data_IF_466180357471
#
_entry.id   IF_466180357471
#
_cell.length_a   1.000
_cell.length_b   1.000
_cell.length_c   1.000
_cell.angle_alpha   90.00
_cell.angle_beta   90.00
_cell.angle_gamma   90.00
#
_symmetry.space_group_name_H-M   'P 1'
#
loop_
_entity.id
_entity.type
_entity.pdbx_description
1 polymer ?
#
# COMPACT_ATOMS: atom_id res chain seq x y z
N UNK A 1 -15.01 14.31 10.74
CA UNK A 1 -14.25 13.89 10.71
C UNK A 1 -14.24 12.73 11.85
N UNK A 2 -13.00 11.85 10.82
CA UNK A 2 -12.49 10.57 11.99
C UNK A 2 -11.65 10.31 12.46
N UNK A 3 -12.18 10.11 13.59
CA UNK A 3 -11.75 10.11 15.19
C UNK A 3 -10.07 9.92 14.63
N UNK A 4 -8.78 10.15 15.35
CA UNK A 4 -7.49 9.87 15.29
C UNK A 4 -7.16 8.96 17.02
N UNK A 5 -6.65 7.79 17.32
CA UNK A 5 -5.78 7.60 18.20
C UNK A 5 -4.72 7.20 18.06
N UNK A 6 -4.07 7.46 18.90
CA UNK A 6 -2.11 7.43 18.97
C UNK A 6 -2.10 6.09 19.61
N UNK A 7 -0.97 5.47 18.55
CA UNK A 7 -0.43 3.83 19.03
C UNK A 7 1.23 4.17 18.69
N UNK A 8 1.80 4.82 19.75
CA UNK A 8 3.28 5.09 19.79
C UNK A 8 3.88 6.31 18.86
N UNK A 9 3.03 7.08 18.81
CA UNK A 9 3.03 8.56 18.24
C UNK A 9 2.42 8.26 17.11
N UNK A 10 1.82 7.41 16.57
CA UNK A 10 1.18 6.99 14.89
C UNK A 10 -0.14 6.97 15.01
N UNK A 11 -0.34 8.17 14.42
CA UNK A 11 -2.20 8.46 14.28
C UNK A 11 -2.69 7.43 13.48
N UNK A 12 -3.69 6.61 13.93
CA UNK A 12 -4.19 5.38 13.61
C UNK A 12 -5.87 5.69 13.60
N UNK A 13 -6.75 4.62 12.47
CA UNK A 13 -8.15 5.40 12.65
C UNK A 13 -8.56 5.11 13.99
N UNK A 14 -9.50 5.73 14.90
CA UNK A 14 -10.47 5.24 15.68
C UNK A 14 -11.82 4.48 15.29
N UNK A 15 -11.52 3.34 14.91
CA UNK A 15 -12.62 2.61 14.19
C UNK A 15 -13.28 1.52 14.80
N UNK A 16 -14.27 0.73 15.29
CA UNK A 16 -14.17 -0.49 15.62
C UNK A 16 -14.22 -2.02 15.65
N UNK A 17 -13.32 -1.78 14.18
CA UNK A 17 -12.11 -2.67 13.25
C UNK A 17 -10.81 -2.88 13.14
N UNK A 18 -10.43 -1.52 14.32
CA UNK A 18 -8.85 -1.41 14.26
C UNK A 18 -8.58 -1.12 15.16
N UNK A 19 -8.00 -2.43 16.04
CA UNK A 19 -7.69 -3.03 16.94
C UNK A 19 -6.22 -2.34 17.43
N UNK A 20 -6.02 -1.65 19.00
CA UNK A 20 -4.80 -0.96 19.18
C UNK A 20 -3.67 -2.12 19.40
N UNK A 21 -3.85 -3.07 20.19
CA UNK A 21 -3.25 -4.23 20.02
C UNK A 21 -2.74 -4.64 18.94
N UNK A 22 -3.35 -5.04 17.63
CA UNK A 22 -2.85 -5.52 16.23
C UNK A 22 -2.09 -4.55 15.84
N UNK A 23 -2.07 -2.95 16.30
CA UNK A 23 -1.19 -2.17 15.43
C UNK A 23 0.50 -2.49 17.01
N UNK A 24 0.15 -2.37 17.96
CA UNK A 24 1.31 -3.08 19.22
C UNK A 24 1.88 -3.87 18.51
N UNK A 25 1.35 -5.18 18.15
CA UNK A 25 1.98 -6.26 18.00
C UNK A 25 3.16 -6.65 16.70
N UNK A 26 1.85 -5.66 15.63
CA UNK A 26 2.39 -5.21 14.25
C UNK A 26 4.10 -4.57 14.45
N UNK A 27 3.95 -3.73 15.52
CA UNK A 27 5.28 -2.87 15.60
C UNK A 27 6.32 -3.27 16.51
N UNK A 28 6.08 -4.48 17.37
CA UNK A 28 7.19 -5.71 17.94
C UNK A 28 7.44 -6.71 17.47
N UNK A 29 6.32 -7.27 15.97
CA UNK A 29 6.91 -8.18 15.24
C UNK A 29 8.02 -8.00 14.97
N UNK A 30 9.12 -9.15 15.11
CA UNK A 30 10.35 -9.38 14.08
C UNK A 30 9.84 -10.18 13.53
N UNK A 31 10.29 -10.15 11.76
CA UNK A 31 10.05 -11.14 10.55
C UNK A 31 10.90 -12.04 10.97
N UNK A 32 10.53 -13.27 10.51
CA UNK A 32 11.05 -14.17 10.05
C UNK A 32 12.28 -14.28 8.50
N UNK A 33 12.98 -15.15 8.69
CA UNK A 33 13.67 -15.54 7.82
C UNK A 33 12.82 -15.98 6.25
N UNK A 34 12.98 -15.35 5.34
CA UNK A 34 12.28 -15.35 4.34
C UNK A 34 10.91 -14.91 4.25
N UNK A 35 10.62 -13.97 5.04
CA UNK A 35 9.10 -13.21 4.99
C UNK A 35 9.21 -12.10 3.89
N UNK A 36 8.00 -12.17 3.36
CA UNK A 36 7.55 -11.14 2.05
C UNK A 36 6.56 -10.29 2.97
N UNK A 37 7.36 -8.51 3.04
CA UNK A 37 6.68 -7.76 3.96
C UNK A 37 6.06 -6.47 2.58
N UNK A 38 5.07 -6.59 2.50
CA UNK A 38 3.88 -5.32 1.62
C UNK A 38 4.03 -4.03 2.46
N UNK A 39 4.68 -2.96 2.69
CA UNK A 39 4.73 -2.19 2.86
C UNK A 39 4.14 -0.68 2.38
N UNK A 40 3.14 0.11 2.82
CA UNK A 40 3.13 1.31 2.04
C UNK A 40 2.38 2.48 2.19
N UNK A 41 2.51 3.58 2.64
CA UNK A 41 1.50 4.69 3.21
C UNK A 41 -0.07 3.83 2.89
N UNK A 42 -1.25 4.49 3.22
CA UNK A 42 -2.42 3.85 2.52
C UNK A 42 -2.37 4.93 1.05
N UNK A 43 -3.57 4.14 0.21
CA UNK A 43 -3.66 4.58 -1.46
C UNK A 43 -2.72 5.02 -2.50
N UNK A 44 -1.52 4.05 -1.94
CA UNK A 44 -0.46 4.10 -3.10
C UNK A 44 -0.08 3.18 -3.67
N UNK A 45 -1.41 1.76 -3.81
CA UNK A 45 -1.55 0.79 -4.41
C UNK A 45 -1.22 -0.99 -3.70
N UNK A 46 -0.95 -1.10 -2.57
CA UNK A 46 -1.13 -2.20 -2.01
C UNK A 46 -1.43 -3.40 -1.89
N UNK A 47 -3.07 -2.93 -2.46
CA UNK A 47 -3.81 -4.46 -3.01
C UNK A 47 -3.31 -4.68 -4.29
N UNK A 48 -2.90 -3.91 -5.37
CA UNK A 48 -2.22 -4.38 -6.62
C UNK A 48 -1.03 -4.99 -6.28
N UNK A 49 -0.27 -4.39 -5.39
CA UNK A 49 1.03 -5.31 -5.06
C UNK A 49 1.38 -6.26 -3.83
N UNK A 50 0.10 -6.55 -3.19
CA UNK A 50 -0.18 -7.89 -2.51
C UNK A 50 -0.77 -9.05 -3.87
N UNK A 51 -1.66 -8.80 -4.68
CA UNK A 51 -1.95 -9.43 -5.81
C UNK A 51 -0.94 -10.09 -6.57
N UNK A 52 0.06 -8.99 -7.14
CA UNK A 52 1.44 -9.46 -7.49
C UNK A 52 2.22 -10.01 -6.73
N UNK A 53 2.67 -10.33 -5.57
CA UNK A 53 2.95 -11.13 -4.68
C UNK A 53 2.93 -12.28 -4.69
N UNK A 54 1.49 -12.36 -4.43
CA UNK A 54 0.70 -13.50 -4.49
C UNK A 54 0.56 -14.01 -5.64
N UNK A 55 0.78 -13.30 -6.88
CA UNK A 55 0.50 -14.04 -8.11
C UNK A 55 1.82 -14.97 -8.32
N UNK A 56 3.26 -14.11 -8.50
CA UNK A 56 4.72 -14.20 -8.45
C UNK A 56 4.72 -15.47 -7.66
N UNK A 57 4.74 -15.40 -6.28
CA UNK A 57 4.87 -16.84 -5.60
C UNK A 57 4.36 -18.31 -5.81
N UNK A 58 2.64 -17.66 -5.98
CA UNK A 58 1.91 -18.65 -6.23
C UNK A 58 2.24 -19.30 -7.72
N UNK A 59 2.85 -19.04 -8.44
CA UNK A 59 3.00 -19.13 -10.25
C UNK A 59 1.86 -18.96 -11.16
N UNK A 60 1.25 -18.44 -10.41
CA UNK A 60 -0.38 -17.63 -11.12
C UNK A 60 -1.61 -18.22 -10.30
N UNK A 61 -1.19 -19.41 -9.52
CA UNK A 61 -1.91 -19.97 -9.11
C UNK A 61 -3.53 -19.77 -7.70
N UNK A 62 -2.78 -18.71 -7.27
CA UNK A 62 -3.75 -18.11 -6.53
C UNK A 62 -4.60 -17.01 -6.41
N UNK A 63 -5.26 -16.27 -6.44
CA UNK A 63 -6.06 -15.32 -6.44
C UNK A 63 -7.16 -15.39 -5.38
N UNK A 64 -6.93 -15.28 -4.20
CA UNK A 64 -7.91 -15.28 -3.21
C UNK A 64 -8.79 -13.97 -3.31
N UNK A 65 -10.36 -14.11 -2.60
CA UNK A 65 -11.32 -12.91 -2.88
C UNK A 65 -10.15 -11.89 -1.84
N UNK A 66 -11.39 -11.04 -1.72
CA UNK A 66 -10.76 -9.23 -1.01
C UNK A 66 -10.10 -10.00 0.76
N UNK A 67 -11.47 -10.52 1.64
CA UNK A 67 -11.19 -10.51 2.78
C UNK A 67 -10.13 -11.83 2.94
N UNK A 68 -10.10 -12.98 2.13
CA UNK A 68 -9.15 -14.09 2.01
C UNK A 68 -7.56 -13.53 1.98
N UNK A 69 -7.27 -12.49 1.31
CA UNK A 69 -6.21 -11.58 1.23
C UNK A 69 -6.09 -10.67 2.23
N UNK A 70 -6.81 -9.92 3.15
CA UNK A 70 -6.86 -9.29 3.89
C UNK A 70 -6.17 -10.12 5.13
N UNK A 71 -7.26 -11.50 5.30
CA UNK A 71 -7.03 -12.51 6.83
C UNK A 71 -6.02 -13.17 6.65
N UNK A 72 -5.62 -14.06 5.28
CA UNK A 72 -5.33 -14.87 5.26
C UNK A 72 -4.00 -15.36 4.39
N UNK A 73 -4.00 -14.82 2.94
CA UNK A 73 -2.69 -14.88 2.45
C UNK A 73 -2.03 -13.92 1.98
N UNK A 74 -2.16 -12.76 2.49
CA UNK A 74 -1.68 -11.63 2.68
C UNK A 74 -1.56 -10.93 3.84
N UNK A 75 -1.90 -11.15 4.65
CA UNK A 75 -2.98 -10.37 5.58
C UNK A 75 -2.29 -8.90 6.04
N UNK A 76 -3.58 -8.05 6.39
CA UNK A 76 -2.95 -6.87 7.08
C UNK A 76 -3.38 -7.07 8.42
N UNK A 77 -1.65 -6.83 9.15
CA UNK A 77 -1.62 -7.30 10.39
C UNK A 77 -2.14 -6.53 11.49
N UNK A 78 -2.09 -4.85 11.08
CA UNK A 78 -3.16 -4.09 11.82
C UNK A 78 -5.05 -4.15 11.95
N UNK A 79 -5.44 -5.32 11.06
CA UNK A 79 -6.73 -5.67 11.27
C UNK A 79 -6.86 -6.97 11.30
N UNK A 80 -5.67 -7.82 11.05
CA UNK A 80 -5.92 -9.60 11.34
C UNK A 80 -4.86 -10.08 12.42
N UNK A 81 -4.64 -8.87 13.21
CA UNK A 81 -3.75 -9.43 14.11
C UNK A 81 -2.14 -10.42 13.64
N UNK A 82 -1.47 -10.55 14.80
CA UNK A 82 0.11 -11.59 13.75
C UNK A 82 0.15 -12.82 14.41
N UNK A 83 -0.57 -13.17 15.27
CA UNK A 83 -1.15 -14.37 15.35
C UNK A 83 -1.62 -14.97 14.00
N UNK A 84 -1.98 -14.71 12.68
CA UNK A 84 -2.35 -15.17 11.91
C UNK A 84 -0.96 -16.05 11.41
N UNK A 85 0.28 -15.57 11.46
CA UNK A 85 1.36 -15.56 10.62
C UNK A 85 1.45 -16.82 11.44
N UNK A 86 1.25 -17.28 12.50
CA UNK A 86 1.62 -18.75 13.28
C UNK A 86 1.32 -20.09 12.03
N UNK A 87 -0.26 -19.77 11.68
CA UNK A 87 -0.57 -20.55 10.53
C UNK A 87 -0.19 -20.74 8.98
N UNK A 88 0.53 -19.92 8.99
CA UNK A 88 0.67 -19.86 7.57
C UNK A 88 1.79 -20.40 6.96
N UNK A 89 2.08 -20.96 5.66
CA UNK A 89 3.07 -21.85 5.10
C UNK A 89 3.97 -20.46 4.54
N UNK A 90 5.00 -21.27 4.38
CA UNK A 90 6.17 -19.94 3.83
C UNK A 90 6.22 -20.44 2.36
N UNK A 91 6.65 -19.11 1.62
CA UNK A 91 6.91 -17.88 1.81
C UNK A 91 5.62 -17.23 2.72
N UNK A 92 5.57 -16.60 3.92
CA UNK A 92 4.95 -15.41 4.42
C UNK A 92 4.90 -14.56 3.96
N UNK A 93 3.67 -14.03 3.33
CA UNK A 93 3.63 -12.43 3.20
C UNK A 93 2.75 -12.23 3.86
N UNK A 94 2.70 -10.63 4.07
CA UNK A 94 1.80 -10.01 4.75
C UNK A 94 2.12 -8.41 4.65
N UNK A 95 1.28 -7.65 5.13
CA UNK A 95 1.39 -6.20 4.36
C UNK A 95 0.96 -5.22 6.18
N UNK A 96 1.27 -3.69 6.27
CA UNK A 96 1.36 -3.08 7.56
C UNK A 96 1.29 -1.84 6.35
N UNK A 97 0.82 -0.91 7.23
CA UNK A 97 0.70 0.81 6.81
C UNK A 97 1.96 1.70 8.03
N UNK A 98 2.31 0.45 8.72
CA UNK A 98 3.41 1.53 9.91
C UNK A 98 4.67 2.00 9.16
N UNK A 99 5.01 3.33 9.58
CA UNK A 99 6.57 4.01 8.90
C UNK A 99 7.86 2.63 9.02
N UNK A 100 9.17 3.08 8.20
CA UNK A 100 9.67 1.82 8.63
C UNK A 100 10.86 2.26 9.44
N UNK A 101 10.74 3.37 10.39
CA UNK A 101 11.76 3.44 11.23
C UNK A 101 11.09 2.98 12.88
N UNK A 102 9.66 2.24 12.65
CA UNK A 102 8.71 2.11 13.60
C UNK A 102 8.54 0.42 13.71
N UNK A 103 8.64 -0.36 13.02
CA UNK A 103 8.97 -1.79 13.07
C UNK A 103 10.19 -2.14 13.37
N UNK A 104 9.86 -3.47 13.79
CA UNK A 104 10.75 -4.18 13.53
C UNK A 104 11.56 -4.86 12.29
N UNK A 105 13.12 -5.27 12.49
CA UNK A 105 13.76 -5.72 11.32
C UNK A 105 14.26 -6.94 11.11
N UNK A 106 14.40 -7.67 9.85
CA UNK A 106 15.31 -8.84 9.93
C UNK A 106 15.78 -8.94 8.27
N UNK A 107 17.75 -8.83 8.42
CA UNK A 107 18.08 -8.54 7.05
C UNK A 107 17.63 -9.50 6.13
N UNK A 108 17.22 -10.94 6.67
CA UNK A 108 16.89 -12.03 5.75
C UNK A 108 15.30 -11.59 5.19
N UNK A 109 14.40 -10.88 5.71
CA UNK A 109 13.23 -10.61 5.17
C UNK A 109 13.49 -9.91 3.98
N UNK A 110 11.96 -9.68 2.97
CA UNK A 110 12.23 -8.92 1.79
C UNK A 110 11.40 -7.92 2.42
N UNK A 111 11.32 -6.56 2.31
CA UNK A 111 11.03 -5.62 2.50
C UNK A 111 9.91 -5.12 0.71
N UNK A 112 9.13 -4.89 0.02
CA UNK A 112 8.57 -4.43 -0.78
C UNK A 112 7.49 -3.39 -0.45
N UNK A 113 7.85 -1.93 -0.69
CA UNK A 113 7.09 -1.00 -0.44
C UNK A 113 7.00 -0.22 -1.46
N UNK A 114 5.41 0.11 -1.56
CA UNK A 114 5.16 0.99 -2.72
C UNK A 114 4.29 2.60 -2.22
N UNK A 115 5.56 3.36 -3.22
CA UNK A 115 4.82 4.61 -3.55
C UNK A 115 3.99 5.30 -4.27
N UNK A 116 3.62 6.37 -4.45
CA UNK A 116 2.98 7.09 -5.68
C UNK A 116 2.98 8.52 -5.11
N UNK A 117 2.34 9.14 -6.67
CA UNK A 117 2.69 10.80 -6.55
C UNK A 117 1.63 11.55 -5.67
N UNK A 118 2.20 12.31 -4.34
CA UNK A 118 1.44 12.72 -3.65
C UNK A 118 -0.48 12.91 -4.14
N UNK A 119 -0.40 13.90 -4.88
CA UNK A 119 -1.75 14.61 -5.64
C UNK A 119 -2.58 13.47 -6.18
N UNK A 120 -2.12 12.51 -6.31
CA UNK A 120 -3.31 11.25 -6.96
C UNK A 120 -3.45 10.61 -5.39
N UNK A 121 -2.32 10.61 -4.51
CA UNK A 121 -2.79 9.53 -3.27
C UNK A 121 -3.96 10.56 -2.84
N UNK A 122 -3.62 11.94 -2.37
CA UNK A 122 -4.86 12.42 -1.29
C UNK A 122 -6.26 12.52 -1.94
N UNK A 123 -6.08 12.72 -3.28
CA UNK A 123 -7.65 12.21 -4.10
C UNK A 123 -8.45 10.84 -3.86
N UNK A 124 -6.88 9.67 -4.24
CA UNK A 124 -7.53 8.37 -3.64
C UNK A 124 -8.20 8.07 -2.31
N UNK A 125 -7.30 9.07 -1.75
CA UNK A 125 -7.65 8.84 -0.05
C UNK A 125 -8.81 9.39 0.76
N UNK A 126 -9.11 10.84 0.32
CA UNK A 126 -10.29 11.31 0.21
C UNK A 126 -11.79 10.70 -0.35
N UNK A 127 -11.65 9.95 -1.47
CA UNK A 127 -12.72 9.04 -2.10
C UNK A 127 -13.03 7.82 -1.11
N UNK A 128 -11.84 6.95 -0.72
CA UNK A 128 -11.19 5.66 -0.28
C UNK A 128 -12.70 6.13 1.23
N UNK A 129 -12.09 6.82 2.20
CA UNK A 129 -12.84 7.61 2.95
C UNK A 129 -14.37 7.86 3.39
N UNK A 130 -14.81 8.35 1.77
CA UNK A 130 -16.01 8.76 1.47
C UNK A 130 -16.59 7.19 1.58
N UNK A 131 -15.91 6.05 0.76
CA UNK A 131 -16.52 4.81 0.43
C UNK A 131 -17.09 4.17 1.47
N UNK A 132 -15.79 4.02 2.90
CA UNK A 132 -15.69 3.48 3.85
C UNK A 132 -17.09 4.11 4.83
N UNK A 133 -17.74 5.54 4.48
CA UNK A 133 -18.87 5.82 5.28
C UNK A 133 -18.60 6.67 6.39
N UNK A 134 -17.39 7.10 6.24
CA UNK A 134 -16.92 8.27 7.55
C UNK A 134 -17.29 9.57 7.48
N UNK A 135 -17.66 9.82 8.49
CA UNK A 135 -17.96 11.62 8.62
C UNK A 135 -17.05 12.19 7.95
N UNK A 136 -16.46 12.40 6.25
CA UNK A 136 -15.41 13.04 5.92
C UNK A 136 -15.59 14.50 5.40
N UNK A 137 -14.70 15.36 6.13
CA UNK A 137 -14.81 16.94 5.77
C UNK A 137 -15.51 16.96 4.49
N UNK A 138 -15.35 18.43 3.85
CA UNK A 138 -15.11 19.32 2.27
C UNK A 138 -13.76 18.75 2.15
N UNK A 139 -13.56 18.43 1.09
CA UNK A 139 -12.03 17.94 0.46
C UNK A 139 -10.97 19.00 0.84
N UNK A 140 -11.21 20.49 0.60
CA UNK A 140 -10.53 21.71 1.14
C UNK A 140 -10.16 21.01 2.49
N UNK A 141 -10.76 21.00 3.21
CA UNK A 141 -10.66 20.52 4.90
C UNK A 141 -9.86 19.29 5.00
N UNK A 142 -10.46 18.02 4.34
CA UNK A 142 -9.64 16.69 4.18
C UNK A 142 -8.03 17.38 3.62
N UNK A 143 -7.73 18.25 2.35
CA UNK A 143 -6.76 18.30 2.01
C UNK A 143 -5.61 19.04 3.31
N UNK A 144 -5.88 19.77 3.75
CA UNK A 144 -5.29 20.34 5.16
C UNK A 144 -4.88 19.69 6.05
N UNK A 145 -5.77 18.45 6.49
CA UNK A 145 -5.60 17.29 7.07
C UNK A 145 -4.23 16.47 6.76
N UNK A 146 -4.15 16.30 5.13
CA UNK A 146 -3.41 15.66 4.27
C UNK A 146 -1.83 16.58 4.59
N UNK A 147 -2.08 17.42 4.67
CA UNK A 147 -0.70 18.66 4.52
C UNK A 147 -0.19 18.34 5.92
N UNK A 148 -0.91 18.55 6.68
CA UNK A 148 -0.62 18.67 8.23
C UNK A 148 0.52 17.19 8.68
N UNK A 149 -0.36 16.19 8.39
CA UNK A 149 -0.51 15.49 8.92
C UNK A 149 -1.59 14.02 9.73
N UNK A 150 -2.55 15.16 10.46
CA UNK A 150 -3.33 15.02 10.97
C UNK A 150 -4.78 14.23 10.06
N UNK A 151 -4.23 13.07 9.66
CA UNK A 151 -4.67 11.72 8.85
C UNK A 151 -4.43 10.06 9.92
N UNK A 152 -4.76 9.23 9.73
CA UNK A 152 -4.21 8.36 9.75
C UNK A 152 -2.79 8.29 8.98
N UNK A 153 -2.32 7.08 9.41
CA UNK A 153 -0.54 6.91 9.10
C UNK A 153 0.34 8.06 9.42
N UNK A 154 -0.15 9.45 9.76
CA UNK A 154 0.60 10.76 9.70
C UNK A 154 0.90 11.07 8.38
N UNK A 155 1.99 12.05 8.50
CA UNK A 155 2.61 13.22 7.39
C UNK A 155 2.92 12.14 6.45
N UNK A 156 2.15 12.48 4.73
CA UNK A 156 2.74 11.17 4.13
C UNK A 156 4.21 11.42 3.45
N UNK A 157 4.73 12.43 3.09
CA UNK A 157 5.94 12.69 2.71
C UNK A 157 6.90 11.72 3.64
N UNK A 158 6.69 11.90 5.53
CA UNK A 158 7.68 11.75 6.32
C UNK A 158 7.38 10.29 6.35
N UNK A 159 6.50 9.41 6.26
CA UNK A 159 6.08 8.23 5.75
C UNK A 159 7.04 7.72 4.65
N UNK A 160 6.63 8.23 3.04
CA UNK A 160 7.40 7.66 2.22
C UNK A 160 9.06 7.59 2.38
N UNK A 161 9.37 8.98 2.92
CA UNK A 161 11.04 9.02 3.28
C UNK A 161 11.49 8.23 4.17
N UNK A 162 10.83 7.49 5.37
CA UNK A 162 10.63 6.71 5.75
C UNK A 162 11.65 5.45 5.32
N UNK A 163 10.93 5.33 4.62
CA UNK A 163 11.52 3.72 3.53
C UNK A 163 12.52 4.29 1.95
N UNK A 164 12.02 5.61 1.55
CA UNK A 164 13.27 5.97 0.55
C UNK A 164 14.41 6.06 1.17
N UNK A 165 14.78 6.54 2.18
CA UNK A 165 16.40 6.84 2.70
C UNK A 165 17.29 5.70 2.99
N UNK A 166 16.18 4.28 2.61
CA UNK A 166 16.74 2.88 3.49
C UNK A 166 16.95 2.48 1.72
N UNK A 167 17.22 2.99 0.34
CA UNK A 167 17.44 2.59 -0.60
C UNK A 167 18.38 1.92 -0.91
N UNK A 168 19.09 1.70 -0.32
CA UNK A 168 20.74 1.05 -0.07
C UNK A 168 20.43 -0.51 0.78
N UNK A 169 19.32 -0.66 1.55
CA UNK A 169 19.08 -1.74 1.62
C UNK A 169 18.79 -2.74 1.20
N UNK A 170 19.73 -3.61 0.41
CA UNK A 170 19.64 -5.30 -0.05
C UNK A 170 18.72 -5.74 -0.23
N UNK A 171 17.50 -5.72 1.57
CA UNK A 171 16.22 -6.33 1.93
C UNK A 171 15.02 -5.59 1.64
N UNK A 172 15.40 -4.18 0.56
CA UNK A 172 14.13 -3.41 0.47
C UNK A 172 14.40 -3.48 -0.77
N UNK A 173 12.51 -3.62 -1.73
CA UNK A 173 12.26 -2.92 -2.89
C UNK A 173 11.54 -1.71 -3.02
N UNK A 174 12.07 -0.37 -3.55
CA UNK A 174 11.00 0.26 -3.64
C UNK A 174 10.63 0.23 -5.22
N UNK A 175 9.07 0.53 -4.57
CA UNK A 175 7.91 0.43 -6.12
C UNK A 175 7.08 1.72 -5.94
N UNK A 176 7.68 2.64 -7.44
CA UNK A 176 6.73 3.14 -7.76
C UNK A 176 5.46 3.07 -8.43
N UNK A 177 4.46 3.46 -8.02
CA UNK A 177 3.01 3.32 -8.62
C UNK A 177 2.89 3.29 -10.14
N UNK A 178 3.77 4.55 -10.13
CA UNK A 178 3.84 5.41 -11.67
C UNK A 178 4.46 4.59 -12.81
N UNK A 179 5.28 3.76 -12.51
CA UNK A 179 6.60 3.58 -12.76
C UNK A 179 5.95 1.46 -13.14
N UNK A 180 5.47 0.94 -12.18
CA UNK A 180 4.43 -0.19 -12.36
C UNK A 180 3.17 0.08 -13.25
N UNK A 181 2.86 0.58 -13.46
CA UNK A 181 1.41 1.15 -14.50
C UNK A 181 1.99 1.44 -15.58
N UNK A 182 3.09 2.00 -15.90
CA UNK A 182 3.56 2.65 -17.19
C UNK A 182 4.67 0.55 -17.62
N UNK A 183 5.26 0.44 -17.23
CA UNK A 183 5.88 -1.01 -17.34
C UNK A 183 6.11 -1.82 -16.68
N UNK A 184 4.52 -2.70 -17.10
CA UNK A 184 4.10 -3.52 -15.71
C UNK A 184 4.67 -4.95 -16.01
N UNK A 185 5.12 -5.17 -17.33
CA UNK A 185 6.00 -6.38 -17.29
C UNK A 185 7.07 -6.73 -16.63
N UNK A 186 8.21 -5.15 -16.60
CA UNK A 186 9.22 -5.18 -16.37
C UNK A 186 9.38 -5.02 -14.60
N UNK A 187 8.34 -4.09 -14.01
CA UNK A 187 8.46 -3.82 -12.91
C UNK A 187 7.80 -5.54 -12.32
N UNK A 188 6.87 -6.67 -12.82
CA UNK A 188 6.96 -7.34 -12.41
C UNK A 188 7.81 -8.09 -12.18
N UNK A 189 8.67 -8.48 -13.26
CA UNK A 189 10.16 -9.22 -13.18
C UNK A 189 11.25 -8.68 -12.54
N UNK A 190 11.10 -7.14 -12.30
CA UNK A 190 12.25 -6.50 -11.10
C UNK A 190 11.46 -6.82 -10.02
N UNK A 191 10.42 -7.26 -9.56
CA UNK A 191 10.01 -7.61 -8.25
C UNK A 191 9.97 -9.00 -8.01
N UNK A 192 9.82 -10.17 -9.03
CA UNK A 192 9.67 -11.71 -8.97
C UNK A 192 11.41 -11.52 -8.43
N UNK A 193 12.46 -10.71 -9.49
CA UNK A 193 13.81 -11.14 -9.42
C UNK A 193 14.17 -10.80 -7.49
N UNK A 194 13.69 -9.75 -7.22
CA UNK A 194 13.69 -9.30 -5.61
C UNK A 194 13.29 -10.25 -4.59
N UNK A 195 11.71 -10.75 -5.21
CA UNK A 195 11.58 -11.96 -4.24
C UNK A 195 12.40 -13.35 -4.35
N UNK A 196 12.88 -13.77 -5.57
CA UNK A 196 13.93 -15.04 -5.45
C UNK A 196 13.56 -15.35 -6.96
N UNK A 197 15.64 -15.20 -6.93
CA UNK A 197 15.71 -16.26 -8.69
C UNK A 197 14.74 -17.02 -9.07
N UNK A 198 14.09 -17.99 -8.34
CA UNK A 198 13.36 -18.74 -8.66
C UNK A 198 11.97 -18.11 -9.60
N UNK A 199 11.82 -17.02 -8.86
CA UNK A 199 10.51 -16.60 -9.49
C UNK A 199 10.69 -15.81 -10.43
N UNK A 200 11.92 -15.06 -10.87
CA UNK A 200 12.42 -14.83 -11.98
C UNK A 200 12.28 -15.40 -12.98
N UNK A 201 13.00 -16.43 -12.87
CA UNK A 201 12.88 -18.01 -13.67
C UNK A 201 11.72 -18.41 -14.48
N UNK A 202 11.08 -18.37 -13.38
CA UNK A 202 9.46 -18.98 -13.67
C UNK A 202 8.79 -17.81 -15.16
N UNK A 203 9.06 -16.45 -14.68
CA UNK A 203 8.09 -15.93 -14.73
C UNK A 203 9.00 -15.37 -16.88
N UNK A 204 10.20 -15.85 -16.48
CA UNK A 204 11.17 -15.34 -18.09
C UNK A 204 10.97 -16.92 -19.10
N UNK A 205 10.62 -17.61 -17.96
CA UNK A 205 10.96 -18.99 -19.14
C UNK A 205 9.16 -19.86 -19.62
N UNK A 206 8.15 -18.63 -18.92
CA UNK A 206 7.12 -19.37 -19.40
C UNK A 206 6.09 -18.08 -20.16
N UNK A 207 5.78 -17.64 -20.80
CA UNK A 207 5.22 -16.35 -21.19
C UNK A 207 3.88 -16.87 -21.41
N UNK A 208 2.98 -17.66 -21.34
CA UNK A 208 2.00 -17.94 -20.63
C UNK A 208 1.41 -17.28 -19.18
N UNK A 209 2.44 -17.93 -18.60
CA UNK A 209 2.76 -17.76 -16.96
C UNK A 209 2.48 -15.85 -17.04
N UNK A 210 3.52 -15.32 -17.32
CA UNK A 210 3.84 -14.05 -17.57
C UNK A 210 2.33 -13.17 -17.61
N UNK A 211 1.95 -13.66 -18.86
CA UNK A 211 0.73 -13.17 -19.48
C UNK A 211 -0.42 -13.34 -18.33
N UNK A 212 -0.64 -14.39 -18.22
CA UNK A 212 -1.76 -14.86 -16.95
C UNK A 212 -1.48 -13.95 -15.24
N UNK A 213 0.04 -13.66 -15.23
CA UNK A 213 -0.26 -12.78 -13.96
C UNK A 213 -0.47 -10.96 -14.73
N UNK A 214 0.27 -10.97 -15.48
CA UNK A 214 -0.40 -9.85 -16.61
C UNK A 214 -1.89 -9.47 -16.02
N UNK A 215 -2.51 -10.28 -16.72
CA UNK A 215 -3.83 -10.28 -16.87
C UNK A 215 -4.57 -9.90 -15.32
N UNK A 216 -4.28 -11.11 -14.74
CA UNK A 216 -5.02 -11.51 -13.00
C UNK A 216 -4.51 -10.16 -12.51
N UNK A 217 -3.67 -9.30 -12.53
CA UNK A 217 -3.39 -7.80 -12.06
C UNK A 217 -3.33 -6.78 -12.52
N UNK A 218 -3.82 -6.83 -13.80
CA UNK A 218 -4.64 -5.78 -14.30
C UNK A 218 -5.88 -5.10 -13.46
N UNK A 219 -5.83 -3.82 -13.80
CA UNK A 219 -6.85 -2.76 -13.40
C UNK A 219 -8.65 -3.40 -13.02
N UNK A 220 -8.58 -4.07 -14.42
CA UNK A 220 -10.00 -4.53 -15.01
C UNK A 220 -10.50 -5.83 -14.45
N UNK A 221 -9.50 -6.72 -14.44
CA UNK A 221 -9.61 -7.68 -13.78
C UNK A 221 -9.68 -7.75 -12.41
N UNK A 222 -8.81 -7.01 -11.61
CA UNK A 222 -9.23 -6.72 -9.80
C UNK A 222 -10.52 -6.28 -9.95
N UNK A 223 -10.60 -5.13 -10.50
CA UNK A 223 -12.33 -4.45 -10.45
C UNK A 223 -13.02 -5.72 -10.83
N UNK A 224 -13.24 -6.50 -11.50
CA UNK A 224 -14.56 -7.18 -11.81
C UNK A 224 -14.08 -8.45 -10.60
N UNK A 225 -13.23 -8.72 -10.29
CA UNK A 225 -13.09 -9.74 -9.52
C UNK A 225 -13.00 -10.10 -8.29
N UNK A 226 -12.75 -8.64 -7.74
CA UNK A 226 -12.80 -8.55 -6.48
C UNK A 226 -13.61 -7.67 -5.72
N UNK A 227 -14.30 -8.10 -4.69
CA UNK A 227 -15.25 -7.16 -3.69
C UNK A 227 -14.81 -6.80 -2.99
N UNK A 228 -15.19 -5.75 -2.28
CA UNK A 228 -14.33 -5.03 -1.20
C UNK A 228 -15.80 -4.50 -0.48
N UNK A 229 -15.94 -5.15 1.17
CA UNK A 229 -17.61 -5.20 1.91
C UNK A 229 -16.82 -4.01 3.00
N UNK A 230 -17.92 -3.51 3.04
CA UNK A 230 -17.40 -2.10 4.20
C UNK A 230 -17.36 -2.77 5.38
N UNK A 231 -15.76 -2.05 5.92
CA UNK A 231 -15.74 -2.82 7.54
C UNK A 231 -16.71 -2.47 8.69
N UNK A 232 -17.30 -1.19 7.82
CA UNK A 232 -18.50 -0.73 8.76
C UNK A 232 -19.91 -1.53 8.79
N UNK A 233 -20.15 -2.49 10.31
CA UNK A 233 -21.29 -3.15 10.15
C UNK A 233 -22.21 -2.44 10.54
N UNK A 234 -21.99 -0.56 10.87
CA UNK A 234 -23.40 0.05 11.20
C UNK A 234 -24.31 0.02 9.80
N UNK A 235 -25.54 -0.88 10.41
CA UNK A 235 -26.63 -0.96 9.60
C UNK A 235 -26.37 -2.25 8.88
N UNK A 236 -27.20 -3.33 8.98
CA UNK A 236 -27.61 -4.49 8.14
C UNK A 236 -27.76 -4.41 6.97
N UNK A 237 -26.85 -3.53 5.75
CA UNK A 237 -26.42 -3.92 4.26
C UNK A 237 -24.86 -3.66 4.54
N UNK A 238 -24.49 -4.84 4.09
CA UNK A 238 -23.00 -5.41 3.62
C UNK A 238 -23.03 -4.06 2.39
N UNK A 239 -22.74 -3.21 2.69
CA UNK A 239 -22.02 -2.01 1.58
C UNK A 239 -20.97 -2.04 0.97
N UNK A 240 -21.34 -3.09 -0.69
CA UNK A 240 -20.15 -2.95 -1.28
C UNK A 240 -19.45 -1.53 -1.45
N UNK A 241 -18.32 -1.57 -1.69
CA UNK A 241 -17.22 -0.13 -1.66
C UNK A 241 -17.38 -0.63 -3.27
N UNK A 242 -16.60 0.93 -4.16
CA UNK A 242 -16.08 1.53 -4.87
C UNK A 242 -14.62 1.32 -4.76
N UNK A 243 -14.05 -0.03 -4.13
CA UNK A 243 -12.39 0.51 -4.02
C UNK A 243 -11.91 0.74 -5.15
N UNK A 244 -12.22 0.17 -6.18
CA UNK A 244 -11.32 -0.08 -7.58
C UNK A 244 -11.95 1.55 -8.81
N UNK A 245 -11.47 2.43 -8.58
CA UNK A 245 -12.23 3.64 -8.45
C UNK A 245 -12.28 4.04 -10.06
N UNK A 246 -10.51 4.17 -10.66
CA UNK A 246 -9.73 4.40 -11.64
C UNK A 246 -8.68 4.25 -12.09
N UNK A 247 -7.48 3.48 -11.20
CA UNK A 247 -6.72 3.30 -11.77
C UNK A 247 -5.94 3.34 -12.47
N UNK A 248 -5.91 5.05 -12.35
CA UNK A 248 -4.81 5.63 -13.36
C UNK A 248 -3.56 6.90 -12.73
N UNK A 249 -3.25 7.18 -13.89
CA UNK A 249 -1.99 8.43 -13.47
C UNK A 249 -2.96 9.59 -13.56
N UNK A 250 -2.59 10.74 -12.51
CA UNK A 250 -2.61 12.12 -12.86
C UNK A 250 -3.86 12.48 -12.74
N UNK A 251 -4.96 11.87 -12.03
CA UNK A 251 -6.37 11.93 -11.26
C UNK A 251 -6.20 12.89 -10.74
N UNK A 252 -5.17 13.08 -9.96
CA UNK A 252 -4.75 14.14 -9.03
C UNK A 252 -4.57 15.71 -9.30
N UNK A 253 -3.64 16.33 -10.50
CA UNK A 253 -3.29 16.94 -11.59
C UNK A 253 -4.82 17.71 -11.59
N UNK A 254 -6.08 16.63 -12.22
CA UNK A 254 -7.03 16.89 -12.86
C UNK A 254 -8.12 17.73 -11.86
N UNK A 255 -8.10 16.94 -10.81
CA UNK A 255 -9.46 17.17 -9.46
C UNK A 255 -8.83 18.38 -8.41
N UNK A 256 -7.39 18.57 -8.29
CA UNK A 256 -6.54 19.34 -7.82
C UNK A 256 -6.82 20.87 -8.09
N UNK A 257 -7.01 22.07 -7.37
CA UNK A 257 -6.76 23.64 -7.52
C UNK A 257 -5.26 23.71 -8.05
N UNK A 258 -5.26 24.67 -8.96
CA UNK A 258 -3.49 25.01 -8.78
C UNK A 258 -2.81 25.57 -7.72
N UNK A 259 -3.79 26.35 -6.24
CA UNK A 259 -3.37 26.49 -5.43
C UNK A 259 -2.73 24.93 -4.19
N UNK A 260 -3.93 24.03 -5.02
CA UNK A 260 -3.01 22.88 -3.95
C UNK A 260 -2.14 22.58 -4.21
N UNK A 261 -2.09 22.21 -5.82
CA UNK A 261 -0.72 21.70 -6.78
C UNK A 261 0.58 22.34 -5.77
N UNK A 262 0.51 23.98 -6.22
CA UNK A 262 1.77 24.15 -5.92
C UNK A 262 1.88 23.95 -3.82
N UNK A 263 1.04 24.24 -3.47
CA UNK A 263 1.51 23.90 -1.89
C UNK A 263 1.71 22.23 -1.38
N UNK A 264 1.46 21.55 -2.65
CA UNK A 264 1.98 20.10 -2.54
C UNK A 264 3.38 20.24 -3.10
N UNK A 265 3.64 20.96 -3.64
CA UNK A 265 5.25 20.95 -4.69
C UNK A 265 5.97 21.85 -3.31
N UNK A 266 5.51 22.50 -2.59
CA UNK A 266 6.72 23.69 -1.79
C UNK A 266 6.52 22.63 -0.91
N UNK A 267 5.63 21.85 -0.26
CA UNK A 267 6.27 20.38 1.16
C UNK A 267 6.63 19.70 0.69
N UNK A 268 6.71 19.00 -0.91
CA UNK A 268 7.08 17.88 -1.47
C UNK A 268 8.68 18.79 -1.27
N UNK A 269 9.32 19.69 -1.80
CA UNK A 269 10.48 20.60 -1.94
C UNK A 269 11.16 20.15 -0.88
N UNK A 270 9.92 20.92 0.24
CA UNK A 270 10.90 21.05 1.24
C UNK A 270 11.13 19.65 2.59
N UNK A 271 10.85 18.88 1.93
CA UNK A 271 10.30 17.66 3.40
C UNK A 271 10.94 16.46 2.14
N UNK A 272 11.36 16.36 1.07
CA UNK A 272 12.17 15.73 -0.13
C UNK A 272 13.77 15.94 -0.27
N UNK A 273 13.94 17.51 0.17
CA UNK A 273 15.01 17.67 -0.31
C UNK A 273 16.19 16.84 0.20
N UNK A 274 16.69 17.25 -0.88
CA UNK A 274 18.17 16.16 -1.16
C UNK A 274 17.99 14.78 -1.52
N UNK A 275 16.57 14.00 -1.53
CA UNK A 275 16.37 12.90 -1.88
C UNK A 275 16.43 12.44 -3.73
N UNK A 276 16.76 11.44 -4.35
CA UNK A 276 16.44 11.46 -5.70
C UNK A 276 14.96 11.50 -5.98
N UNK A 277 14.03 11.03 -5.08
CA UNK A 277 12.53 10.93 -5.26
C UNK A 277 12.01 12.51 -5.19
N UNK A 278 12.99 13.60 -5.14
CA UNK A 278 12.09 14.84 -5.33
C UNK A 278 12.37 15.00 -6.73
N UNK A 279 13.36 14.79 -7.21
CA UNK A 279 13.57 14.73 -8.32
C UNK A 279 13.03 13.80 -9.56
N UNK A 280 12.41 12.57 -9.16
CA UNK A 280 11.54 11.85 -9.89
C UNK A 280 10.38 12.61 -9.62
N UNK A 281 9.83 13.66 -8.60
CA UNK A 281 8.54 13.69 -8.62
C UNK A 281 8.35 15.20 -9.59
N UNK A 282 9.62 16.30 -9.15
CA UNK A 282 9.63 17.41 -9.42
C UNK A 282 9.72 17.29 -11.28
N UNK A 283 10.57 16.28 -11.65
CA UNK A 283 11.08 16.41 -13.26
C UNK A 283 9.28 15.67 -14.45
N UNK A 284 8.54 15.76 -13.74
CA UNK A 284 7.70 15.54 -14.54
C UNK A 284 5.68 16.37 -14.42
#
# INVERSE_FOLDING_TARGET
MTKLKYVRGIPIPDAPWFIDKNVEDTLDLVPHDGDIIIASYPKTGTTWLQYIALQITSKGELIPNFDECMYKYAPFLEASGTSVLDTMEKPRIYKHHCPYDKVQKNGKAKYVYIYRKPEDTVISYYHFMYELGYDVPAFDEFFEEFLSGDIAYGHYFEHVLSYYEQKEDEGLLLVSYEKLLLNKKEEILRIAKFLGEEYFQNLIADDTLMEKVLERTSFDYMKKNLEVISPNKAENAQKKLNFFRKGVIGDGKKALSADQLERLKILASEKLRGSDLLKEWIQE
#
